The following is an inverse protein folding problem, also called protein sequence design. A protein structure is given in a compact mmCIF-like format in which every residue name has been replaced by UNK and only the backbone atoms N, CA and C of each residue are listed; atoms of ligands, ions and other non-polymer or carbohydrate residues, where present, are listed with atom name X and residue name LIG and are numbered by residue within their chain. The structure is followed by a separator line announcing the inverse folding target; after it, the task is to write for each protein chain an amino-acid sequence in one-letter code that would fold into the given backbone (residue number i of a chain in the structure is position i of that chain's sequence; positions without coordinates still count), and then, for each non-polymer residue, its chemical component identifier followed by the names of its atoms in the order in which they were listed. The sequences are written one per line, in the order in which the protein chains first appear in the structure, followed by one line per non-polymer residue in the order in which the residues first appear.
data_IF_989464384718
#
_entry.id   IF_989464384718
#
_cell.length_a   1.000
_cell.length_b   1.000
_cell.length_c   1.000
_cell.angle_alpha   90.00
_cell.angle_beta   90.00
_cell.angle_gamma   90.00
#
_symmetry.space_group_name_H-M   'P 1'
#
loop_
_entity.id
_entity.type
_entity.pdbx_description
1 polymer ?
#
# COMPACT_ATOMS: atom_id res chain seq x y z
N UNK A 1 -3.13 -9.50 -13.43
CA UNK A 1 -2.67 -8.31 -13.04
C UNK A 1 -1.09 -8.30 -13.15
N UNK A 2 -0.35 -7.06 -13.63
CA UNK A 2 0.75 -7.14 -13.06
C UNK A 2 1.60 -6.60 -12.04
N UNK A 3 1.81 -6.85 -11.01
CA UNK A 3 2.48 -6.35 -9.90
C UNK A 3 2.97 -4.70 -10.39
N UNK A 4 2.30 -4.04 -9.36
CA UNK A 4 3.14 -2.31 -9.53
C UNK A 4 4.38 -2.27 -8.14
N UNK A 5 5.35 -1.73 -8.20
CA UNK A 5 6.68 -0.94 -7.08
C UNK A 5 7.11 0.33 -7.47
N UNK A 6 7.29 0.31 -6.17
CA UNK A 6 7.88 1.35 -5.98
C UNK A 6 9.54 1.37 -5.03
N UNK A 7 10.38 1.65 -5.57
CA UNK A 7 11.69 1.99 -4.07
C UNK A 7 11.83 3.14 -3.90
N UNK A 8 11.93 3.41 -2.47
CA UNK A 8 12.29 4.73 -2.04
C UNK A 8 13.01 4.39 -0.87
N UNK A 9 13.76 5.16 -0.16
CA UNK A 9 14.66 4.57 1.09
C UNK A 9 14.88 3.85 2.08
N UNK A 10 15.64 2.61 0.74
CA UNK A 10 15.70 1.35 1.38
C UNK A 10 15.00 0.42 1.61
N UNK A 11 13.64 1.31 0.93
CA UNK A 11 12.17 0.15 1.22
C UNK A 11 11.94 -0.28 -0.37
N UNK A 12 12.01 -1.75 -0.66
CA UNK A 12 10.70 -1.65 -1.58
C UNK A 12 9.45 -2.37 -1.30
N UNK A 13 8.30 -1.42 -1.92
CA UNK A 13 6.97 -1.69 -1.74
C UNK A 13 5.95 -1.91 -2.77
N UNK A 14 5.56 -3.24 -2.76
CA UNK A 14 5.03 -3.70 -4.02
C UNK A 14 3.21 -3.80 -4.00
N UNK A 15 2.51 -3.35 -4.65
CA UNK A 15 0.64 -3.70 -4.51
C UNK A 15 1.11 -5.29 -5.71
N UNK A 16 0.62 -6.25 -5.19
CA UNK A 16 0.52 -7.66 -5.96
C UNK A 16 -0.86 -7.71 -7.03
N UNK A 17 -1.90 -7.99 -6.35
CA UNK A 17 -3.17 -7.53 -6.16
C UNK A 17 -3.58 -6.89 -6.11
N UNK A 18 -4.93 -6.38 -6.23
CA UNK A 18 -6.12 -5.60 -5.89
C UNK A 18 -7.38 -6.52 -6.24
N UNK A 19 -8.35 -6.50 -5.15
CA UNK A 19 -9.27 -7.70 -5.42
C UNK A 19 -10.65 -6.44 -4.55
N UNK A 20 -11.63 -6.52 -5.45
CA UNK A 20 -12.89 -5.59 -5.51
C UNK A 20 -14.05 -7.02 -4.55
N UNK A 21 -14.45 -6.94 -3.78
CA UNK A 21 -15.53 -7.73 -2.90
C UNK A 21 -16.53 -6.85 -3.17
N UNK A 22 -17.76 -7.57 -2.89
CA UNK A 22 -18.96 -6.70 -2.37
C UNK A 22 -19.34 -5.36 -1.52
N UNK A 23 -18.04 -5.60 -0.68
CA UNK A 23 -17.85 -4.33 0.64
C UNK A 23 -16.85 -3.35 0.51
N UNK A 24 -15.56 -4.20 0.14
CA UNK A 24 -14.55 -3.44 0.48
C UNK A 24 -13.46 -3.83 -0.76
N UNK A 25 -12.63 -2.96 -0.70
CA UNK A 25 -11.42 -3.69 -1.56
C UNK A 25 -10.14 -3.73 -0.84
N UNK A 26 -9.24 -5.07 -1.07
CA UNK A 26 -8.56 -5.50 -0.89
C UNK A 26 -7.53 -5.67 -1.49
N UNK A 27 -6.40 -4.41 -1.29
CA UNK A 27 -5.15 -4.35 -1.55
C UNK A 27 -3.59 -5.80 -1.10
N UNK A 28 -3.26 -6.88 -1.97
CA UNK A 28 -2.43 -7.62 -1.51
C UNK A 28 -0.96 -6.82 -1.71
N UNK A 29 0.05 -6.72 -1.02
CA UNK A 29 0.72 -5.84 -0.28
C UNK A 29 2.26 -6.64 -0.23
N UNK A 30 3.35 -6.80 -0.51
CA UNK A 30 4.45 -7.43 -0.39
C UNK A 30 5.66 -5.83 -0.24
N UNK A 31 6.31 -6.42 1.05
CA UNK A 31 7.30 -5.52 1.40
C UNK A 31 8.69 -5.43 1.82
N UNK A 32 9.84 -5.12 1.13
CA UNK A 32 10.89 -5.21 1.54
C UNK A 32 11.99 -4.13 1.90
N UNK A 33 12.30 -4.69 3.51
CA UNK A 33 13.19 -3.59 4.24
C UNK A 33 14.40 -3.65 3.74
N UNK A 34 15.37 -3.20 2.49
CA UNK A 34 16.41 -3.09 2.57
C UNK A 34 17.43 -2.27 3.40
N UNK A 35 17.07 -1.79 4.53
CA UNK A 35 18.34 -1.46 5.28
C UNK A 35 18.79 -2.46 6.11
N UNK A 36 20.13 -2.23 6.83
CA UNK A 36 20.90 -3.39 7.53
C UNK A 36 20.39 -3.26 8.96
N UNK A 37 20.34 -2.07 9.22
CA UNK A 37 20.01 -1.75 10.85
C UNK A 37 18.97 -0.97 11.42
N UNK A 38 18.04 -0.80 10.84
CA UNK A 38 16.72 0.34 10.75
C UNK A 38 15.49 -0.50 10.42
N UNK A 39 14.60 -0.62 11.54
CA UNK A 39 12.75 -1.06 11.13
C UNK A 39 12.22 0.20 10.18
N UNK A 40 11.81 -0.15 9.94
CA UNK A 40 10.44 0.77 9.17
C UNK A 40 9.07 0.60 9.51
N UNK A 41 8.37 1.37 9.91
CA UNK A 41 6.76 1.25 10.03
C UNK A 41 6.06 2.07 9.59
N UNK A 42 5.11 1.35 8.83
CA UNK A 42 4.20 1.65 7.59
C UNK A 42 3.13 2.16 8.28
N UNK A 43 2.50 2.84 8.75
CA UNK A 43 1.21 2.79 9.81
C UNK A 43 -0.07 3.14 8.91
N UNK A 44 -1.18 2.32 9.09
CA UNK A 44 -2.47 2.31 8.19
C UNK A 44 -3.20 3.27 8.59
N UNK A 45 -3.82 3.43 9.99
CA UNK A 45 -4.49 4.52 10.61
C UNK A 45 -4.15 6.31 9.95
N UNK A 46 -4.67 6.82 9.59
CA UNK A 46 -4.90 8.27 9.09
C UNK A 46 -3.30 8.23 7.72
N UNK A 47 -3.01 7.12 7.73
CA UNK A 47 -1.60 7.29 6.66
C UNK A 47 -1.92 6.31 5.52
N UNK A 48 -2.66 5.57 5.30
CA UNK A 48 -2.46 4.75 3.82
C UNK A 48 -4.17 4.85 3.29
N UNK A 49 -4.00 5.46 2.19
CA UNK A 49 -4.73 6.13 1.51
C UNK A 49 -4.81 5.20 0.01
N UNK A 50 -5.85 4.52 -0.64
CA UNK A 50 -5.57 4.26 -1.54
C UNK A 50 -6.73 5.36 -3.09
N UNK A 51 -6.41 5.27 -4.21
CA UNK A 51 -6.45 6.24 -4.77
C UNK A 51 -7.10 6.26 -5.94
N UNK A 52 -7.88 6.90 -7.12
CA UNK A 52 -7.87 6.99 -8.00
C UNK A 52 -7.66 8.55 -8.97
N UNK A 53 -7.46 8.20 -10.34
CA UNK A 53 -6.61 9.54 -11.27
C UNK A 53 -7.78 10.87 -11.16
N UNK A 54 -9.20 10.71 -10.85
CA UNK A 54 -10.37 11.19 -10.59
C UNK A 54 -10.56 12.06 -9.30
N UNK A 55 -9.45 11.61 -8.31
CA UNK A 55 -9.38 12.19 -7.33
C UNK A 55 -10.21 11.64 -6.14
N UNK A 56 -10.99 10.51 -6.49
CA UNK A 56 -11.56 9.63 -5.38
C UNK A 56 -10.26 8.83 -4.41
N UNK A 57 -10.56 9.27 -3.18
CA UNK A 57 -9.85 8.53 -2.01
C UNK A 57 -10.46 7.16 -1.28
N UNK A 58 -9.71 5.70 -0.75
CA UNK A 58 -10.56 5.48 -0.12
C UNK A 58 -8.96 5.34 1.20
N UNK A 59 -9.53 5.71 2.59
CA UNK A 59 -8.81 5.46 4.00
C UNK A 59 -8.68 3.90 4.02
N UNK A 60 -7.28 3.32 4.30
CA UNK A 60 -7.69 2.10 5.20
C UNK A 60 -8.30 1.81 6.37
N UNK A 61 -8.60 0.59 6.35
CA UNK A 61 -9.12 0.59 7.64
C UNK A 61 -8.32 -0.99 8.34
N UNK A 62 -7.60 -0.42 9.40
CA UNK A 62 -6.66 -0.82 9.91
C UNK A 62 -7.05 -2.09 10.78
N UNK A 63 -8.32 -2.43 11.58
CA UNK A 63 -9.21 -3.70 11.70
C UNK A 63 -9.43 -4.54 11.19
N UNK A 64 -9.92 -4.17 9.89
CA UNK A 64 -10.09 -5.22 8.49
C UNK A 64 -8.71 -5.65 7.93
N UNK A 65 -7.43 -5.14 8.18
CA UNK A 65 -6.00 -5.22 7.53
C UNK A 65 -5.84 -6.33 8.17
N UNK A 66 -4.81 -7.33 7.89
CA UNK A 66 -4.03 -8.18 8.05
C UNK A 66 -2.44 -7.81 7.35
N UNK A 67 -2.17 -6.72 8.23
CA UNK A 67 -0.84 -6.18 7.85
C UNK A 67 -0.37 -5.68 9.03
N UNK A 68 1.04 -6.45 9.51
CA UNK A 68 2.06 -5.95 10.12
C UNK A 68 2.67 -4.35 9.78
N UNK A 69 2.38 -3.39 10.54
CA UNK A 69 2.47 -2.29 10.62
C UNK A 69 4.78 -2.11 10.30
N UNK A 70 4.97 -2.82 11.04
CA UNK A 70 6.57 -2.36 11.17
C UNK A 70 7.21 -3.28 10.62
N UNK A 71 8.30 -3.48 10.09
CA UNK A 71 9.16 -4.35 9.32
C UNK A 71 10.70 -4.11 9.34
N UNK A 72 10.92 -5.70 10.06
CA UNK A 72 12.32 -5.54 10.82
C UNK A 72 13.46 -5.30 9.77
N UNK A 73 14.82 -4.66 10.18
CA UNK A 73 15.81 -4.64 8.94
C UNK A 73 16.23 -6.15 8.29
N UNK A 74 16.21 -6.01 6.99
CA UNK A 74 16.52 -7.25 6.02
C UNK A 74 15.09 -7.94 5.67
N UNK A 75 14.43 -7.25 6.49
CA UNK A 75 12.94 -8.39 6.22
C UNK A 75 12.04 -8.25 5.15
N UNK A 76 11.27 -9.04 4.44
CA UNK A 76 10.31 -9.72 3.72
C UNK A 76 9.10 -9.83 4.04
N UNK A 77 8.13 -8.80 3.95
CA UNK A 77 6.76 -9.20 4.57
C UNK A 77 5.83 -9.17 3.32
N UNK A 78 4.41 -10.16 3.67
CA UNK A 78 3.35 -9.90 3.00
C UNK A 78 2.17 -9.52 3.94
N UNK A 79 1.17 -8.77 3.55
CA UNK A 79 0.04 -8.75 4.00
C UNK A 79 -1.29 -8.19 3.04
N UNK A 80 -2.13 -8.22 3.41
CA UNK A 80 -3.03 -7.66 3.05
C UNK A 80 -3.96 -6.20 4.05
N UNK A 81 -4.10 -5.09 2.63
CA UNK A 81 -4.76 -3.44 3.34
C UNK A 81 -5.99 -4.02 2.89
N UNK A 82 -6.87 -3.60 3.61
CA UNK A 82 -8.55 -3.54 3.68
C UNK A 82 -8.91 -2.13 3.24
N UNK A 83 -9.64 -1.53 2.79
CA UNK A 83 -10.31 0.21 2.21
C UNK A 83 -11.76 0.04 1.91
N UNK A 84 -12.83 0.31 2.78
CA UNK A 84 -14.35 0.46 3.10
C UNK A 84 -14.56 1.32 1.59
N UNK A 85 -15.06 0.11 0.88
CA UNK A 85 -15.75 0.80 -0.58
C UNK A 85 -14.68 0.61 -1.67
N UNK A 86 -15.44 1.07 -2.50
CA UNK A 86 -14.28 1.02 -4.01
C UNK A 86 -14.01 2.66 -4.71
N UNK A 87 -12.93 2.36 -5.47
CA UNK A 87 -12.86 3.23 -6.25
C UNK A 87 -13.65 3.25 -7.57
N UNK A 88 -14.28 4.12 -7.70
CA UNK A 88 -15.04 4.81 -9.52
C UNK A 88 -15.10 3.38 -10.51
N UNK A 89 -16.08 2.57 -10.53
CA UNK A 89 -15.83 1.52 -12.20
C UNK A 89 -14.76 1.70 -13.18
N UNK A 90 -14.68 3.20 -13.59
CA UNK A 90 -14.42 3.95 -14.97
C UNK A 90 -12.92 3.75 -14.49
N UNK A 91 -12.40 3.58 -12.97
CA UNK A 91 -10.93 3.77 -12.82
C UNK A 91 -10.27 2.66 -13.54
N UNK A 92 -9.15 2.94 -14.23
CA UNK A 92 -8.54 1.30 -14.67
C UNK A 92 -6.88 1.74 -13.78
N UNK A 93 -6.63 2.37 -13.19
CA UNK A 93 -5.59 2.90 -12.41
C UNK A 93 -5.66 3.09 -11.54
N UNK A 94 -4.87 3.06 -9.88
CA UNK A 94 -4.39 3.55 -8.73
C UNK A 94 -3.61 3.91 -8.69
N UNK A 95 -3.32 4.18 -7.11
CA UNK A 95 -2.53 4.77 -6.88
C UNK A 95 -2.52 4.11 -4.97
N UNK A 96 -1.24 3.83 -4.47
CA UNK A 96 -1.76 3.29 -2.89
C UNK A 96 -0.53 3.73 -2.36
N UNK A 97 -0.85 4.88 -1.24
CA UNK A 97 0.12 6.07 -0.70
C UNK A 97 0.34 5.45 0.75
N UNK A 98 1.62 6.11 1.32
CA UNK A 98 1.71 5.80 2.57
C UNK A 98 2.08 7.85 3.23
N UNK A 99 1.36 8.60 3.49
CA UNK A 99 1.58 10.01 3.62
C UNK A 99 2.95 10.06 4.86
N UNK A 100 3.03 8.96 5.61
CA UNK A 100 4.24 8.63 6.94
C UNK A 100 4.51 7.26 6.95
N UNK A 101 6.34 7.51 7.26
CA UNK A 101 6.72 6.19 7.49
C UNK A 101 7.74 6.74 8.03
N UNK A 102 8.02 5.55 8.85
CA UNK A 102 9.06 5.61 10.23
C UNK A 102 9.95 4.94 9.99
N UNK A 103 11.18 5.65 10.15
CA UNK A 103 12.74 5.03 10.74
C UNK A 103 13.76 5.76 10.28
N UNK A 104 14.64 5.10 10.40
CA UNK A 104 15.94 6.16 10.12
C UNK A 104 16.88 6.63 8.47
N UNK A 105 15.99 6.94 8.09
CA UNK A 105 15.78 6.98 6.60
C UNK A 105 15.44 8.52 6.26
N UNK A 106 15.71 8.41 4.82
CA UNK A 106 15.17 10.20 4.09
C UNK A 106 13.86 10.06 4.05
N UNK A 107 13.35 8.89 3.25
CA UNK A 107 12.20 9.62 3.06
C UNK A 107 11.09 9.26 4.03
N UNK A 108 9.95 10.06 3.99
CA UNK A 108 8.63 10.33 5.19
C UNK A 108 7.63 9.09 4.38
N UNK A 109 7.81 9.32 3.02
CA UNK A 109 6.50 9.23 2.58
C UNK A 109 6.68 8.43 1.18
N UNK A 110 5.68 7.30 0.80
CA UNK A 110 5.96 6.47 -0.50
C UNK A 110 4.70 6.15 -1.32
N UNK A 111 4.70 6.09 -2.56
CA UNK A 111 3.54 5.62 -3.27
C UNK A 111 3.74 4.88 -4.35
N UNK A 112 2.74 3.76 -4.33
CA UNK A 112 2.83 3.00 -5.61
C UNK A 112 1.78 3.70 -6.76
N UNK A 113 2.56 4.16 -8.12
CA UNK A 113 1.49 4.55 -8.57
C UNK A 113 1.23 3.31 -10.34
N UNK A 114 0.15 3.31 -10.78
CA UNK A 114 0.08 2.83 -12.13
C UNK A 114 -0.54 1.51 -11.90
N UNK A 115 -0.95 0.92 -10.25
CA UNK A 115 -1.58 0.31 -10.34
C UNK A 115 -2.57 -0.39 -10.95
N UNK A 116 -2.83 -1.32 -11.91
CA UNK A 116 -3.84 -1.60 -13.24
C UNK A 116 -5.05 -2.31 -11.99
N UNK A 117 -6.29 -1.55 -12.62
CA UNK A 117 -7.43 -2.42 -11.87
C UNK A 117 -8.33 -3.38 -12.96
N UNK A 118 -8.41 -4.57 -11.92
CA UNK A 118 -9.23 -5.34 -13.28
C UNK A 118 -10.54 -5.02 -13.19
N UNK A 119 -11.06 -4.65 -14.25
CA UNK A 119 -12.67 -4.36 -14.92
C UNK A 119 -12.99 -6.16 -14.52
N UNK A 120 -14.12 -6.45 -13.88
CA UNK A 120 -15.28 -7.61 -13.76
C UNK A 120 -15.61 -7.19 -15.27
#
# INVERSE_FOLDING_TARGET
MSPATKNAAGLTLTVAKVERTRHFTRVEVTIKNNTESSSITLPLFENCVFSAADGTTLKADDFRSQWSQTVPPGAFQRGTITFPGHLPDTATQARLSFSHIFGTFEATAISVTGIRLFRP
#
